data_IF_849579760598
#
_entry.id   IF_849579760598
#
_cell.length_a   1.000
_cell.length_b   1.000
_cell.length_c   1.000
_cell.angle_alpha   90.00
_cell.angle_beta   90.00
_cell.angle_gamma   90.00
#
_symmetry.space_group_name_H-M   'P 1'
#
loop_
_entity.id
_entity.type
_entity.pdbx_description
1 polymer ?
#
# COMPACT_ATOMS: atom_id res chain seq x y z
N UNK A 1 -11.73 11.29 13.85
CA UNK A 1 -10.76 11.26 12.93
C UNK A 1 -10.09 10.24 11.64
N UNK A 2 -11.55 9.84 10.92
CA UNK A 2 -10.80 8.40 10.01
C UNK A 2 -9.74 9.16 9.15
N UNK A 3 -8.74 8.85 8.68
CA UNK A 3 -7.73 9.41 7.27
C UNK A 3 -8.84 8.57 6.38
N UNK A 4 -9.30 8.93 5.81
CA UNK A 4 -9.97 8.68 4.23
C UNK A 4 -8.64 8.74 3.59
N UNK A 5 -7.75 8.18 3.12
CA UNK A 5 -6.57 7.84 2.82
C UNK A 5 -7.20 7.28 1.30
N UNK A 6 -8.01 7.73 0.79
CA UNK A 6 -8.32 7.55 -0.69
C UNK A 6 -6.88 7.74 -1.11
N UNK A 7 -6.39 6.28 -1.82
CA UNK A 7 -5.05 6.46 -2.82
C UNK A 7 -5.55 6.77 -3.69
N UNK A 8 -5.25 7.49 -4.64
CA UNK A 8 -5.39 7.96 -6.00
C UNK A 8 -4.99 6.62 -7.24
N UNK A 9 -4.66 5.57 -6.84
CA UNK A 9 -4.23 4.23 -7.58
C UNK A 9 -5.56 3.33 -7.16
N UNK A 10 -6.41 3.24 -8.08
CA UNK A 10 -7.56 1.95 -7.24
C UNK A 10 -6.86 0.33 -7.65
N UNK A 11 -6.68 -0.09 -6.19
CA UNK A 11 -6.06 -1.08 -5.77
C UNK A 11 -7.37 -1.58 -5.95
N UNK A 12 -7.30 -3.00 -6.75
CA UNK A 12 -8.54 -4.20 -6.76
C UNK A 12 -9.16 -4.91 -5.97
N UNK A 13 -10.20 -4.92 -5.98
CA UNK A 13 -11.30 -5.70 -4.57
C UNK A 13 -10.33 -7.15 -4.34
N UNK A 14 -9.49 -7.58 -3.50
CA UNK A 14 -8.82 -8.61 -2.94
C UNK A 14 -7.53 -8.81 -3.87
N UNK A 15 -7.19 -7.72 -4.54
CA UNK A 15 -5.99 -8.12 -5.32
C UNK A 15 -4.41 -7.59 -4.13
N UNK A 16 -3.41 -7.65 -4.52
CA UNK A 16 -2.52 -7.42 -3.42
C UNK A 16 -1.62 -6.90 -4.34
N UNK A 17 -1.55 -5.42 -3.69
CA UNK A 17 -0.58 -4.32 -4.02
C UNK A 17 1.12 -4.76 -2.99
N UNK A 18 1.90 -4.41 -4.25
CA UNK A 18 3.10 -4.71 -3.74
C UNK A 18 3.89 -3.52 -4.49
N UNK A 19 4.46 -2.90 -3.11
CA UNK A 19 5.40 -1.29 -3.56
C UNK A 19 6.87 -1.99 -2.53
N UNK A 20 7.95 -1.93 -3.55
CA UNK A 20 9.03 -2.61 -3.06
C UNK A 20 10.14 -1.44 -2.81
N UNK A 21 9.58 -0.12 -3.28
CA UNK A 21 10.45 1.14 -2.29
C UNK A 21 9.56 1.86 -3.03
N UNK A 22 9.33 3.06 -2.64
CA UNK A 22 8.58 4.29 -2.63
C UNK A 22 9.02 5.30 -3.28
N UNK A 23 9.91 5.35 -2.81
CA UNK A 23 10.74 6.42 -3.73
C UNK A 23 11.08 6.46 -4.97
N UNK A 24 10.87 5.27 -5.67
CA UNK A 24 11.08 4.90 -6.72
C UNK A 24 9.59 4.27 -8.15
N UNK A 25 8.77 3.64 -6.74
CA UNK A 25 7.23 3.12 -7.65
C UNK A 25 6.87 4.38 -8.27
N UNK A 26 6.85 4.26 -9.51
CA UNK A 26 5.70 5.73 -10.49
C UNK A 26 3.98 4.94 -10.21
N UNK A 27 3.64 4.06 -9.09
CA UNK A 27 2.63 4.48 -8.73
C UNK A 27 2.19 5.45 -7.91
N UNK A 28 3.22 5.95 -7.51
CA UNK A 28 3.56 7.23 -6.96
C UNK A 28 3.63 8.49 -7.44
N UNK A 29 2.95 9.85 -7.27
CA UNK A 29 3.46 10.84 -7.43
C UNK A 29 4.45 11.24 -6.36
N UNK A 30 4.73 12.69 -7.18
CA UNK A 30 5.88 13.06 -6.24
C UNK A 30 5.50 13.33 -4.78
N UNK A 31 4.44 14.32 -4.57
CA UNK A 31 3.98 14.59 -3.38
C UNK A 31 3.38 13.50 -2.24
N UNK A 32 3.00 12.49 -3.39
CA UNK A 32 2.63 11.22 -2.58
C UNK A 32 3.82 10.77 -1.77
N UNK A 33 4.76 10.49 -2.97
CA UNK A 33 5.73 9.79 -2.36
C UNK A 33 6.61 10.67 -1.11
N UNK A 34 6.82 11.98 -0.86
CA UNK A 34 6.79 12.59 0.13
C UNK A 34 5.68 12.61 1.21
N UNK A 35 5.06 12.85 1.12
CA UNK A 35 3.87 12.21 2.23
C UNK A 35 4.27 10.74 2.99
N UNK A 36 4.66 9.49 2.28
CA UNK A 36 4.55 8.67 2.46
C UNK A 36 6.06 8.31 3.04
N UNK A 37 7.09 9.46 2.94
CA UNK A 37 8.61 9.65 3.74
C UNK A 37 8.02 10.19 5.09
N UNK A 38 7.54 11.20 4.62
CA UNK A 38 7.00 11.99 6.11
C UNK A 38 6.61 10.75 6.98
N UNK A 39 5.59 9.98 6.64
CA UNK A 39 5.23 9.01 7.38
C UNK A 39 6.87 7.54 8.16
N UNK A 40 7.62 8.02 7.40
CA UNK A 40 8.66 7.06 7.52
C UNK A 40 8.13 5.26 6.64
N UNK A 41 7.63 5.60 5.68
CA UNK A 41 6.88 4.42 4.50
C UNK A 41 7.95 4.21 3.48
N UNK A 42 8.76 3.19 3.81
CA UNK A 42 10.10 2.87 2.62
C UNK A 42 9.73 1.82 1.67
N UNK A 43 8.82 0.98 2.13
CA UNK A 43 7.75 -0.30 1.35
C UNK A 43 6.73 -0.44 1.93
N UNK A 44 5.99 -1.10 1.54
CA UNK A 44 4.96 -1.62 1.65
C UNK A 44 4.14 -2.70 0.89
N UNK A 45 3.06 -3.76 1.92
CA UNK A 45 2.24 -4.90 0.95
C UNK A 45 0.69 -4.41 1.48
N UNK A 46 -0.17 -4.34 0.59
CA UNK A 46 -1.66 -3.81 1.01
C UNK A 46 -2.78 -4.76 -0.03
N UNK A 47 -3.63 -5.07 1.10
CA UNK A 47 -5.05 -5.37 0.03
C UNK A 47 -6.30 -5.02 0.65
N UNK A 48 -7.35 -4.72 -0.06
CA UNK A 48 -8.48 -4.11 0.43
C UNK A 48 -9.41 -5.44 0.55
N UNK A 49 -10.26 -5.33 1.76
CA UNK A 49 -11.07 -6.03 2.02
C UNK A 49 -12.44 -5.45 1.56
N UNK A 50 -12.75 -6.40 0.98
CA UNK A 50 -14.29 -6.15 0.20
C UNK A 50 -15.43 -7.37 1.10
N UNK A 51 -16.48 -6.38 1.70
CA UNK A 51 -17.70 -7.33 1.80
C UNK A 51 -18.61 -6.74 1.23
N UNK A 52 -19.69 -7.73 0.68
CA UNK A 52 -20.81 -7.47 -0.53
C UNK A 52 -20.46 -6.16 -1.65
N UNK A 53 -19.38 -6.21 -2.10
CA UNK A 53 -19.17 -5.16 -3.15
C UNK A 53 -18.77 -4.14 -2.29
N UNK A 54 -18.06 -3.74 -1.49
CA UNK A 54 -18.09 -2.22 -0.67
C UNK A 54 -16.77 -2.36 0.10
N UNK A 55 -16.20 -1.44 -0.26
CA UNK A 55 -14.69 -1.54 0.40
C UNK A 55 -14.87 -1.43 1.85
N UNK A 56 -14.29 -2.19 2.87
CA UNK A 56 -14.71 -2.29 4.57
C UNK A 56 -12.96 -1.87 4.72
N UNK A 57 -11.76 -2.29 4.55
CA UNK A 57 -11.04 -1.76 4.93
C UNK A 57 -9.75 -2.01 4.41
N UNK A 58 -8.78 -1.33 4.68
CA UNK A 58 -7.27 -1.62 3.76
C UNK A 58 -6.24 -2.43 4.72
N UNK A 59 -6.45 -3.70 4.24
CA UNK A 59 -4.90 -4.45 5.28
C UNK A 59 -3.79 -3.61 4.83
N UNK A 60 -2.50 -3.04 5.60
CA UNK A 60 -1.03 -2.71 5.30
C UNK A 60 -0.07 -3.19 6.04
N UNK A 61 0.85 -3.60 5.51
CA UNK A 61 2.03 -3.78 6.22
C UNK A 61 3.40 -3.19 5.75
N UNK A 62 3.91 -1.98 6.35
CA UNK A 62 4.78 -0.91 6.10
C UNK A 62 5.85 -1.69 6.39
N UNK A 63 7.26 -1.18 5.66
CA UNK A 63 8.59 -1.05 6.32
C UNK A 63 9.38 0.44 6.43
N UNK A 64 9.66 0.88 6.68
CA UNK A 64 10.62 1.88 6.88
C UNK A 64 11.69 1.99 6.50
N UNK A 65 11.93 1.23 5.84
CA UNK A 65 13.49 1.02 4.53
C UNK A 65 12.39 0.31 3.25
N UNK A 66 13.03 0.51 1.92
CA UNK A 66 12.69 -0.13 0.92
C UNK A 66 13.00 -1.56 1.01
N UNK A 67 12.25 -2.58 0.73
CA UNK A 67 12.48 -4.06 0.85
C UNK A 67 11.78 -4.84 -0.28
N UNK A 68 12.46 -5.52 -0.95
CA UNK A 68 11.93 -6.92 -1.52
C UNK A 68 11.25 -7.69 -0.94
N UNK A 69 10.16 -8.09 -1.22
CA UNK A 69 9.41 -8.92 -0.81
C UNK A 69 9.20 -10.21 -1.46
N UNK A 70 9.26 -11.22 -0.53
CA UNK A 70 9.19 -12.68 -1.20
C UNK A 70 7.71 -12.74 -1.37
N UNK A 71 7.38 -14.06 -2.33
CA UNK A 71 6.27 -14.67 -2.89
C UNK A 71 5.43 -15.13 -1.54
N UNK A 72 5.86 -15.62 -0.51
CA UNK A 72 5.25 -16.21 1.01
C UNK A 72 5.15 -14.94 1.58
N UNK A 73 5.87 -13.87 1.65
CA UNK A 73 5.25 -12.99 2.29
C UNK A 73 4.01 -12.11 1.69
N UNK A 74 4.01 -12.13 0.49
CA UNK A 74 2.75 -11.78 -0.52
C UNK A 74 1.75 -12.51 -0.14
N UNK A 75 1.60 -13.58 -0.38
CA UNK A 75 0.52 -14.88 -0.24
C UNK A 75 -0.03 -14.79 1.17
N UNK A 76 0.60 -14.28 2.32
CA UNK A 76 0.86 -14.23 3.77
C UNK A 76 -0.82 -13.43 3.87
N UNK A 77 -0.44 -11.68 3.01
CA UNK A 77 -1.53 -10.67 3.23
C UNK A 77 -2.75 -10.54 2.42
#
# INVERSE_FOLDING_TARGET
MTLDVESPVPNQAGQVQVVADVAMDPIHTLSERETRQAAQIGAYINVLLVKQQQWVITLRVHSIQARSWTSSEVELV
#
